data_IF_887294745645
#
_entry.id   IF_887294745645
#
_cell.length_a   1.000
_cell.length_b   1.000
_cell.length_c   1.000
_cell.angle_alpha   90.00
_cell.angle_beta   90.00
_cell.angle_gamma   90.00
#
_symmetry.space_group_name_H-M   'P 1'
#
loop_
_entity.id
_entity.type
_entity.pdbx_description
1 polymer ?
#
# COMPACT_ATOMS: atom_id res chain seq x y z
N UNK A 1 24.14 32.27 11.16
CA UNK A 1 23.95 31.09 11.56
C UNK A 1 22.33 30.94 11.82
N UNK A 2 21.49 30.26 11.08
CA UNK A 2 20.56 29.08 11.38
C UNK A 2 20.00 28.34 9.68
N UNK A 3 20.44 27.83 9.46
CA UNK A 3 19.90 26.73 8.18
C UNK A 3 18.78 26.31 8.87
N UNK A 4 17.59 27.02 8.63
CA UNK A 4 16.16 26.55 8.81
C UNK A 4 16.19 24.97 7.89
N UNK A 5 16.85 23.96 8.26
CA UNK A 5 16.02 22.96 7.00
C UNK A 5 14.85 22.97 6.65
N UNK A 6 14.36 23.36 5.61
CA UNK A 6 13.31 23.37 5.15
C UNK A 6 12.85 21.80 4.96
N UNK A 7 12.02 21.50 6.10
CA UNK A 7 11.73 19.64 6.10
C UNK A 7 11.02 19.72 4.65
N UNK A 8 11.72 19.70 3.78
CA UNK A 8 10.90 19.01 2.23
C UNK A 8 10.98 17.69 2.24
N UNK A 9 10.26 16.62 3.05
CA UNK A 9 9.78 15.57 3.09
C UNK A 9 8.71 15.34 4.31
N UNK A 10 7.88 16.16 4.02
CA UNK A 10 6.08 15.44 4.09
C UNK A 10 6.44 14.25 3.10
N UNK A 11 5.94 12.93 3.28
CA UNK A 11 6.26 11.77 2.41
C UNK A 11 4.87 11.86 2.08
N UNK A 12 3.93 12.48 1.17
CA UNK A 12 3.28 12.59 0.18
C UNK A 12 3.81 11.47 -0.61
N UNK A 13 3.73 9.99 0.01
CA UNK A 13 4.32 9.29 -0.92
C UNK A 13 2.99 8.95 -2.41
N UNK A 14 3.36 9.27 -3.31
CA UNK A 14 2.69 9.03 -4.43
C UNK A 14 1.94 8.60 -4.43
N UNK A 15 0.32 8.18 -4.72
CA UNK A 15 -0.75 7.72 -4.74
C UNK A 15 -0.75 6.50 -6.09
N UNK A 16 0.32 6.38 -6.73
CA UNK A 16 0.64 5.43 -7.92
C UNK A 16 1.63 4.29 -7.28
N UNK A 17 2.39 4.53 -6.40
CA UNK A 17 3.01 3.99 -6.00
C UNK A 17 2.77 2.85 -5.04
N UNK A 18 1.44 3.83 -4.03
CA UNK A 18 0.69 2.37 -2.85
C UNK A 18 0.03 1.76 -3.84
N UNK A 19 -0.79 2.35 -4.81
CA UNK A 19 -1.29 0.93 -6.01
C UNK A 19 -0.43 -0.19 -6.12
N UNK A 20 0.98 0.71 -6.85
CA UNK A 20 1.90 -0.67 -7.34
C UNK A 20 2.44 -1.55 -6.55
N UNK A 21 2.26 -1.20 -5.20
CA UNK A 21 3.02 -1.90 -4.31
C UNK A 21 1.83 -2.80 -3.34
N UNK A 22 0.99 -2.38 -3.40
CA UNK A 22 -0.09 -3.31 -3.32
C UNK A 22 -0.48 -4.12 -4.26
N UNK A 23 -0.23 -3.57 -5.27
CA UNK A 23 -0.50 -4.80 -6.71
C UNK A 23 0.78 -5.72 -6.59
N UNK A 24 1.67 -5.56 -5.94
CA UNK A 24 3.13 -6.54 -6.14
C UNK A 24 2.38 -7.42 -4.73
N UNK A 25 1.91 -6.66 -3.47
CA UNK A 25 2.22 -7.45 -2.39
C UNK A 25 0.62 -8.46 -2.48
N UNK A 26 0.06 -8.43 -3.45
CA UNK A 26 -1.87 -8.87 -3.69
C UNK A 26 -0.51 -10.38 -4.52
N UNK A 27 0.39 -10.17 -5.70
CA UNK A 27 1.02 -11.11 -6.35
C UNK A 27 1.67 -11.69 -5.72
N UNK A 28 2.27 -11.41 -4.44
CA UNK A 28 3.00 -12.02 -3.62
C UNK A 28 2.52 -12.96 -2.73
N UNK A 29 1.10 -12.52 -2.65
CA UNK A 29 0.54 -13.32 -1.43
C UNK A 29 -0.15 -14.66 -2.50
N UNK A 30 -0.48 -14.17 -3.78
CA UNK A 30 -1.04 -15.34 -4.56
C UNK A 30 -0.11 -16.26 -5.01
N UNK A 31 1.15 -15.86 -5.33
CA UNK A 31 2.05 -16.70 -5.93
C UNK A 31 2.94 -17.32 -4.91
N UNK A 32 2.72 -16.85 -3.31
CA UNK A 32 3.90 -17.68 -2.31
C UNK A 32 3.50 -19.15 -2.32
N UNK A 33 4.91 -19.69 -2.08
CA UNK A 33 4.87 -21.07 -1.85
C UNK A 33 4.49 -21.64 -0.07
N UNK A 34 4.74 -21.09 0.85
CA UNK A 34 4.37 -20.88 1.50
C UNK A 34 3.56 -20.40 2.80
N UNK A 35 2.66 -20.81 3.85
CA UNK A 35 2.34 -19.80 4.72
C UNK A 35 3.15 -18.64 5.77
N UNK A 36 4.44 -18.50 5.49
CA UNK A 36 5.24 -17.49 6.02
C UNK A 36 5.05 -16.52 5.16
N UNK A 37 5.65 -16.80 4.01
CA UNK A 37 5.87 -15.90 2.27
C UNK A 37 4.38 -15.07 2.64
N UNK A 38 3.13 -16.08 2.81
CA UNK A 38 1.78 -15.68 2.22
C UNK A 38 1.55 -14.69 3.54
N UNK A 39 2.00 -14.69 4.62
CA UNK A 39 2.14 -14.34 6.09
C UNK A 39 2.26 -12.76 5.89
N UNK A 40 3.63 -12.69 5.15
CA UNK A 40 4.67 -11.58 5.17
C UNK A 40 4.12 -10.90 4.50
N UNK A 41 3.18 -11.50 3.06
CA UNK A 41 2.41 -10.33 1.87
C UNK A 41 1.39 -9.87 2.59
N UNK A 42 0.35 -10.54 3.40
CA UNK A 42 -0.55 -9.87 4.36
C UNK A 42 -0.30 -8.46 5.67
N UNK A 43 0.79 -8.93 5.61
CA UNK A 43 1.46 -7.78 6.85
C UNK A 43 1.87 -6.51 5.46
N UNK A 44 2.08 -6.82 4.74
CA UNK A 44 2.69 -5.52 3.30
C UNK A 44 1.20 -4.92 2.95
N UNK A 45 0.37 -5.87 2.73
CA UNK A 45 -0.85 -5.11 2.62
C UNK A 45 -1.49 -4.28 3.65
N UNK A 46 -1.57 -5.12 4.46
CA UNK A 46 -1.87 -4.29 5.80
C UNK A 46 -1.35 -2.71 6.46
N UNK A 47 -0.13 -2.84 5.68
CA UNK A 47 0.73 -1.66 6.38
C UNK A 47 0.49 -0.44 4.88
N UNK A 48 0.24 -0.89 3.64
CA UNK A 48 0.12 -0.24 2.06
C UNK A 48 -1.28 0.42 2.51
N UNK A 49 -2.55 -0.27 3.29
CA UNK A 49 -3.83 0.19 3.74
C UNK A 49 -3.52 1.16 4.84
N UNK A 50 -2.82 1.00 5.88
CA UNK A 50 -2.47 2.05 6.56
C UNK A 50 -1.94 3.67 6.32
N UNK A 51 -0.96 3.47 5.57
CA UNK A 51 -0.72 4.51 4.73
C UNK A 51 -1.77 5.14 4.00
N UNK A 52 -2.26 4.57 3.19
CA UNK A 52 -3.64 5.11 2.27
C UNK A 52 -4.61 5.63 3.14
N UNK A 53 -5.12 4.59 4.17
CA UNK A 53 -5.87 5.23 5.29
C UNK A 53 -5.14 6.78 5.63
N UNK A 54 -4.00 6.99 6.03
CA UNK A 54 -3.27 7.94 6.62
C UNK A 54 -3.12 8.99 5.55
N UNK A 55 -2.56 9.08 4.28
CA UNK A 55 -2.52 9.85 3.68
C UNK A 55 -3.92 10.60 2.71
N UNK A 56 -4.63 9.53 2.47
CA UNK A 56 -5.74 9.83 1.42
C UNK A 56 -7.06 9.36 1.43
N UNK A 57 -7.44 8.77 3.23
CA UNK A 57 -8.41 8.51 3.92
C UNK A 57 -9.08 7.11 3.63
N UNK A 58 -10.19 6.66 4.34
CA UNK A 58 -10.40 5.21 4.74
C UNK A 58 -10.81 4.95 3.12
N UNK A 59 -11.48 5.88 2.51
CA UNK A 59 -12.85 5.51 1.50
C UNK A 59 -11.55 5.01 0.22
N UNK A 60 -10.48 5.90 0.27
CA UNK A 60 -9.69 5.85 -1.02
C UNK A 60 -8.87 4.42 -0.31
N UNK A 61 -8.47 3.92 0.69
CA UNK A 61 -8.01 2.33 1.58
C UNK A 61 -8.74 1.25 0.79
N UNK A 62 -10.17 1.53 1.04
CA UNK A 62 -11.28 0.23 0.77
C UNK A 62 -11.85 -0.31 -0.36
N UNK A 63 -11.44 1.70 -1.47
CA UNK A 63 -11.18 1.74 -2.47
C UNK A 63 -9.63 1.14 -3.29
N UNK A 64 -9.20 0.92 -2.90
CA UNK A 64 -7.71 0.67 -3.50
C UNK A 64 -7.84 -1.39 -2.74
N UNK A 65 -8.39 -1.98 -1.82
CA UNK A 65 -8.80 -2.97 -1.67
C UNK A 65 -9.74 -3.47 -2.36
N UNK A 66 -10.59 -2.93 -2.45
CA UNK A 66 -11.56 -3.55 -3.62
C UNK A 66 -11.31 -4.05 -5.13
N UNK A 67 -10.53 -3.02 -5.61
CA UNK A 67 -10.21 -2.96 -6.82
C UNK A 67 -9.24 -4.19 -7.15
N UNK A 68 -8.25 -4.54 -5.96
CA UNK A 68 -7.40 -5.24 -6.33
C UNK A 68 -7.93 -6.78 -5.86
N UNK A 69 -8.42 -7.05 -5.17
CA UNK A 69 -8.75 -8.43 -4.45
C UNK A 69 -10.31 -8.92 -4.62
N UNK A 70 -11.70 -7.78 -4.63
CA UNK A 70 -12.24 -7.70 -5.31
C UNK A 70 -13.32 -7.98 -7.12
N UNK A 71 -11.72 -8.42 -8.14
CA UNK A 71 -12.23 -8.01 -9.49
C UNK A 71 -13.38 -8.28 -10.18
N UNK A 72 -13.57 -7.40 -11.02
CA UNK A 72 -14.80 -8.10 -11.68
C UNK A 72 -13.37 -8.39 -12.48
N UNK A 73 -13.45 -9.81 -12.81
CA UNK A 73 -12.74 -10.44 -13.85
C UNK A 73 -14.15 -10.30 -15.02
N UNK A 74 -13.48 -9.52 -16.13
CA UNK A 74 -13.46 -9.19 -17.82
C UNK A 74 -12.73 -10.85 -18.35
#
# INVERSE_FOLDING_TARGET
MRWCYHRESEVIMDKKYIENQYHLAVLDFQTARSEEAQWEARKTMARLEQIAAQEYGFEYADDLHERELGGKRV
#
